data_IF_720612390428
#
_entry.id   IF_720612390428
#
_cell.length_a   1.000
_cell.length_b   1.000
_cell.length_c   1.000
_cell.angle_alpha   90.00
_cell.angle_beta   90.00
_cell.angle_gamma   90.00
#
_symmetry.space_group_name_H-M   'P 1'
#
loop_
_entity.id
_entity.type
_entity.pdbx_description
1 polymer ?
#
# COMPACT_ATOMS: atom_id res chain seq x y z
N UNK A 1 -15.77 -25.13 -10.52
CA UNK A 1 -14.34 -25.02 -10.54
C UNK A 1 -13.55 -23.90 -10.28
N UNK A 2 -13.98 -22.70 -11.04
CA UNK A 2 -13.15 -21.41 -11.01
C UNK A 2 -13.87 -20.83 -9.24
N UNK A 3 -15.00 -21.33 -8.42
CA UNK A 3 -14.93 -21.01 -7.35
C UNK A 3 -14.22 -21.79 -6.12
N UNK A 4 -13.54 -22.28 -6.67
CA UNK A 4 -12.62 -23.63 -5.81
C UNK A 4 -11.62 -22.78 -5.13
N UNK A 5 -10.86 -22.03 -6.71
CA UNK A 5 -9.89 -21.08 -6.41
C UNK A 5 -9.83 -19.85 -5.63
N UNK A 6 -11.05 -19.32 -5.68
CA UNK A 6 -11.87 -18.41 -4.58
C UNK A 6 -11.99 -18.69 -3.79
N UNK A 7 -11.70 -19.87 -3.25
CA UNK A 7 -11.79 -20.13 -1.49
C UNK A 7 -10.49 -20.76 -1.14
N UNK A 8 -9.64 -21.30 -1.74
CA UNK A 8 -8.16 -20.82 -1.26
C UNK A 8 -7.05 -19.84 -0.85
N UNK A 9 -7.69 -18.89 -1.66
CA UNK A 9 -6.98 -17.51 -1.31
C UNK A 9 -8.06 -16.42 -0.43
N UNK A 10 -9.14 -16.91 0.00
CA UNK A 10 -9.61 -16.25 1.29
C UNK A 10 -9.87 -17.07 2.09
N UNK A 11 -8.40 -17.32 2.65
CA UNK A 11 -8.78 -17.35 4.18
C UNK A 11 -9.36 -15.79 4.83
N UNK A 12 -9.89 -16.43 5.66
CA UNK A 12 -11.08 -15.01 6.49
C UNK A 12 -10.45 -14.13 7.00
N UNK A 13 -9.91 -12.71 6.27
CA UNK A 13 -9.45 -11.48 6.39
C UNK A 13 -9.93 -11.10 7.65
N UNK A 14 -9.43 -12.12 9.13
CA UNK A 14 -9.59 -11.90 10.46
C UNK A 14 -9.28 -10.00 10.64
N UNK A 15 -9.93 -9.73 11.58
CA UNK A 15 -9.34 -8.14 11.86
C UNK A 15 -7.76 -8.30 12.12
N UNK A 16 -7.01 -9.73 12.52
CA UNK A 16 -5.96 -9.93 12.86
C UNK A 16 -5.37 -10.01 11.62
N UNK A 17 -5.57 -10.16 10.66
CA UNK A 17 -4.67 -9.94 9.34
C UNK A 17 -5.01 -9.04 8.67
N UNK A 18 -5.95 -8.15 8.67
CA UNK A 18 -6.37 -6.53 8.49
C UNK A 18 -4.82 -5.65 9.52
N UNK A 19 -4.70 -5.95 10.82
CA UNK A 19 -3.89 -5.28 11.53
C UNK A 19 -2.44 -5.89 11.19
N UNK A 20 -2.16 -7.15 11.28
CA UNK A 20 -1.26 -7.61 10.24
C UNK A 20 -0.49 -6.97 9.29
N UNK A 21 -0.92 -6.91 8.19
CA UNK A 21 -1.10 -5.96 6.79
C UNK A 21 -0.39 -4.86 7.22
N UNK A 22 -1.25 -3.94 7.89
CA UNK A 22 -1.35 -2.75 8.50
C UNK A 22 0.49 -2.75 9.06
N UNK A 23 0.89 -3.74 9.74
CA UNK A 23 1.76 -3.80 10.49
C UNK A 23 3.25 -4.04 9.71
N UNK A 24 2.88 -5.08 8.35
CA UNK A 24 3.91 -4.42 7.49
C UNK A 24 4.22 -4.03 6.16
N UNK A 25 2.75 -3.61 5.87
CA UNK A 25 3.25 -1.82 5.47
C UNK A 25 3.77 -0.73 6.16
N UNK A 26 3.85 -0.42 7.21
CA UNK A 26 4.41 0.38 8.27
C UNK A 26 5.89 -0.13 8.14
N UNK A 27 5.87 -1.42 8.51
CA UNK A 27 7.71 -1.74 8.32
C UNK A 27 8.09 -1.60 7.09
N UNK A 28 7.22 -1.88 5.76
CA UNK A 28 7.99 -1.51 4.59
C UNK A 28 7.74 0.10 4.37
N UNK A 29 6.86 0.81 4.86
CA UNK A 29 6.93 2.07 4.69
C UNK A 29 8.28 3.16 5.75
N UNK A 30 8.38 2.53 6.54
CA UNK A 30 9.17 2.95 7.79
C UNK A 30 10.62 2.42 6.75
N UNK A 31 10.88 1.36 6.02
CA UNK A 31 12.37 0.80 5.50
C UNK A 31 12.61 1.77 4.41
N UNK A 32 11.65 2.05 3.37
CA UNK A 32 11.65 2.88 2.30
C UNK A 32 11.82 4.45 2.95
N UNK A 33 11.16 4.71 4.14
CA UNK A 33 12.02 5.87 4.48
C UNK A 33 13.34 6.24 4.63
N UNK A 34 14.12 5.00 5.45
CA UNK A 34 15.08 5.05 5.89
C UNK A 34 15.85 4.91 4.56
N UNK A 35 15.54 4.20 3.74
CA UNK A 35 16.45 4.07 2.49
C UNK A 35 16.78 6.07 2.03
N UNK A 36 15.27 6.17 1.49
CA UNK A 36 15.35 7.84 1.15
C UNK A 36 15.67 8.39 1.90
N UNK A 37 16.51 8.66 3.66
CA UNK A 37 17.04 9.20 4.62
C UNK A 37 18.43 8.62 4.23
N UNK A 38 18.67 7.34 3.25
CA UNK A 38 20.27 6.84 3.17
C UNK A 38 20.54 7.34 2.09
N UNK A 39 20.23 7.46 1.07
CA UNK A 39 20.73 7.65 -0.16
C UNK A 39 20.42 9.41 -0.65
N UNK A 40 19.84 9.98 -0.48
CA UNK A 40 19.86 11.58 -0.33
C UNK A 40 20.89 12.32 0.97
N UNK A 41 21.82 12.38 -0.21
CA UNK A 41 23.29 12.95 0.19
C UNK A 41 23.33 14.19 -0.42
N UNK A 42 22.47 15.62 -1.03
CA UNK A 42 21.92 16.32 -1.70
C UNK A 42 21.42 17.60 -1.31
N UNK A 43 21.60 19.36 -1.56
CA UNK A 43 21.14 20.26 -0.93
C UNK A 43 19.79 20.61 -0.66
N UNK A 44 19.11 19.30 -1.41
CA UNK A 44 17.31 19.87 -1.75
C UNK A 44 16.77 18.35 -0.75
N UNK A 45 17.39 18.11 0.81
CA UNK A 45 16.90 17.43 1.45
C UNK A 45 15.39 18.13 2.46
N UNK A 46 13.98 18.11 1.41
CA UNK A 46 12.90 18.52 1.82
C UNK A 46 12.36 17.52 2.92
N UNK A 47 12.21 17.81 4.51
CA UNK A 47 11.03 17.28 4.82
C UNK A 47 9.79 16.79 4.66
N UNK A 48 9.54 17.77 3.92
CA UNK A 48 8.03 17.41 2.83
C UNK A 48 8.08 16.39 1.81
N UNK A 49 9.33 15.62 1.26
CA UNK A 49 9.39 14.50 0.54
C UNK A 49 9.42 13.79 1.20
N UNK A 50 9.99 13.42 2.33
CA UNK A 50 10.63 12.06 3.63
C UNK A 50 8.58 12.22 3.81
N UNK A 51 8.16 13.26 4.22
CA UNK A 51 6.55 12.62 4.62
C UNK A 51 5.67 12.25 3.60
N UNK A 52 6.29 12.80 2.21
CA UNK A 52 4.99 12.30 1.09
C UNK A 52 5.48 10.89 0.82
N UNK A 53 6.69 10.34 1.10
CA UNK A 53 6.83 8.87 0.94
C UNK A 53 6.39 7.83 1.94
N UNK A 54 6.36 8.29 2.88
CA UNK A 54 5.70 7.74 4.03
C UNK A 54 4.41 7.39 4.12
N UNK A 55 3.77 8.63 3.58
CA UNK A 55 2.27 8.87 3.45
C UNK A 55 1.89 7.96 2.02
N UNK A 56 2.21 8.25 0.77
CA UNK A 56 2.04 6.90 -0.13
C UNK A 56 2.72 5.70 -0.06
N UNK A 57 3.53 5.28 0.81
CA UNK A 57 3.96 3.59 0.99
C UNK A 57 2.22 3.16 2.24
N UNK A 58 1.67 4.34 2.88
CA UNK A 58 0.55 3.61 3.55
C UNK A 58 -0.69 4.00 2.74
N UNK A 59 -0.79 4.74 1.76
CA UNK A 59 -2.18 4.98 0.97
C UNK A 59 -2.22 3.58 -0.12
N UNK A 60 -1.02 3.03 -0.65
CA UNK A 60 -0.82 1.99 -1.34
C UNK A 60 -1.07 0.70 -1.02
N UNK A 61 -0.64 0.74 0.51
CA UNK A 61 -1.35 -0.63 1.08
C UNK A 61 -2.41 -0.80 1.36
N UNK A 62 -3.08 0.42 1.83
CA UNK A 62 -5.17 0.60 1.90
C UNK A 62 -5.36 -0.10 0.89
N UNK A 63 -4.99 0.88 -0.31
CA UNK A 63 -5.65 0.60 -1.43
C UNK A 63 -5.59 -0.56 -2.40
N UNK A 64 -3.97 -1.84 -2.04
CA UNK A 64 -3.70 -3.15 -2.10
C UNK A 64 -5.06 -3.97 -1.33
N UNK A 65 -5.12 -3.54 -0.10
CA UNK A 65 -5.93 -3.89 0.77
C UNK A 65 -8.15 -3.82 0.37
N UNK A 66 -8.12 -2.62 -0.10
CA UNK A 66 -9.49 -2.16 -0.67
C UNK A 66 -10.14 -3.18 -1.99
N UNK A 67 -9.03 -3.26 -2.60
CA UNK A 67 -8.99 -4.14 -4.09
C UNK A 67 -9.63 -5.79 -4.12
N UNK A 68 -8.77 -6.31 -2.79
CA UNK A 68 -8.54 -7.84 -2.75
C UNK A 68 -8.83 -8.16 -3.61
N UNK A 69 -9.96 -9.33 -3.76
CA UNK A 69 -10.07 -10.43 -4.84
C UNK A 69 -11.07 -9.66 -6.39
N UNK A 70 -11.23 -8.62 -6.12
CA UNK A 70 -12.14 -7.76 -6.84
C UNK A 70 -11.18 -7.05 -7.89
N UNK A 71 -11.23 -7.31 -9.28
CA UNK A 71 -10.14 -6.56 -10.49
C UNK A 71 -11.27 -5.76 -11.07
N UNK A 72 -12.84 -5.42 -10.77
CA UNK A 72 -13.91 -3.95 -11.20
C UNK A 72 -13.19 -2.81 -10.00
N UNK A 73 -13.18 -3.60 -8.87
CA UNK A 73 -12.72 -2.05 -7.79
C UNK A 73 -11.19 -1.91 -7.83
N UNK A 74 -10.17 -2.60 -8.77
CA UNK A 74 -9.02 -2.29 -8.96
C UNK A 74 -8.67 -1.25 -9.67
N UNK A 75 -9.78 -1.74 -10.72
CA UNK A 75 -9.59 -0.93 -12.28
C UNK A 75 -10.00 0.82 -11.95
N UNK A 76 -11.42 0.79 -11.15
CA UNK A 76 -12.10 1.95 -10.64
C UNK A 76 -11.22 3.04 -9.62
N UNK A 77 -10.65 2.50 -8.93
CA UNK A 77 -9.58 3.34 -7.69
C UNK A 77 -8.65 3.67 -8.57
N UNK A 78 -8.05 2.61 -9.91
CA UNK A 78 -6.64 3.17 -10.03
C UNK A 78 -6.84 4.56 -10.90
N UNK A 79 -7.92 4.64 -11.92
CA UNK A 79 -8.66 5.47 -12.93
C UNK A 79 -9.17 6.68 -11.85
N UNK A 80 -9.88 6.39 -10.60
CA UNK A 80 -9.90 7.59 -9.77
C UNK A 80 -8.79 8.39 -9.01
N UNK A 81 -7.77 7.70 -9.02
CA UNK A 81 -6.11 8.24 -8.87
C UNK A 81 -5.94 9.14 -9.84
N UNK A 82 -5.99 8.83 -10.76
CA UNK A 82 -5.46 9.53 -11.61
C UNK A 82 -5.96 10.97 -12.53
N UNK A 83 -6.88 11.31 -11.77
CA UNK A 83 -7.50 12.19 -11.78
C UNK A 83 -7.66 13.17 -11.38
N UNK A 84 -6.92 12.99 -9.80
CA UNK A 84 -6.47 13.56 -9.15
C UNK A 84 -4.84 13.98 -9.19
N UNK A 85 -4.91 15.52 -10.05
CA UNK A 85 -3.49 16.02 -10.51
C UNK A 85 -3.08 16.95 -9.80
#
# INVERSE_FOLDING_TARGET
>A
MFEEYQNLAVFPTSSADVLANLLVALVCGLLLSMIYRLTYRGPSYSITFVNSLVLLSIISAIVIMVIGNNIARAFGLVGAMSIIR
#
